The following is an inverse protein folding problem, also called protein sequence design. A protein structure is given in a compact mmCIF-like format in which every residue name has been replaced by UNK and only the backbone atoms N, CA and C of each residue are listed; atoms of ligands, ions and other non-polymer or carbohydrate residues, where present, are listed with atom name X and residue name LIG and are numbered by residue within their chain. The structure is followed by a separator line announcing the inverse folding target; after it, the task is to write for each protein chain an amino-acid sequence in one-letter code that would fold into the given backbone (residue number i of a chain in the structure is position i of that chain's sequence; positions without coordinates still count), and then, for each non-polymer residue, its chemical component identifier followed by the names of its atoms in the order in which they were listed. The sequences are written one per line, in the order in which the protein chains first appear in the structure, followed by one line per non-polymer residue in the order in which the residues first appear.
data_IF_306239019586
#
_entry.id   IF_306239019586
#
_cell.length_a   1.000
_cell.length_b   1.000
_cell.length_c   1.000
_cell.angle_alpha   90.00
_cell.angle_beta   90.00
_cell.angle_gamma   90.00
#
_symmetry.space_group_name_H-M   'P 1'
#
loop_
_entity.id
_entity.type
_entity.pdbx_description
1 polymer ?
#
# COMPACT_ATOMS: atom_id res chain seq x y z
N UNK A 1 -27.94 25.43 -25.38
CA UNK A 1 -27.51 24.27 -25.11
C UNK A 1 -26.38 23.39 -25.20
N UNK A 2 -25.09 23.55 -24.68
CA UNK A 2 -23.99 22.75 -25.32
C UNK A 2 -23.18 21.72 -24.14
N UNK A 3 -23.26 20.35 -24.19
CA UNK A 3 -23.23 19.68 -23.47
C UNK A 3 -21.52 19.97 -23.46
N UNK A 4 -20.80 20.23 -22.67
CA UNK A 4 -19.35 19.98 -22.17
C UNK A 4 -18.89 18.86 -21.95
N UNK A 5 -17.73 18.30 -23.12
CA UNK A 5 -17.90 16.65 -22.77
C UNK A 5 -16.87 16.72 -22.19
N UNK A 6 -17.13 15.49 -21.51
CA UNK A 6 -15.62 15.36 -20.01
C UNK A 6 -15.09 14.57 -20.96
N UNK A 7 -13.35 14.46 -20.76
CA UNK A 7 -12.32 13.82 -21.30
C UNK A 7 -12.37 12.69 -20.65
N UNK A 8 -11.93 11.43 -21.44
CA UNK A 8 -11.86 10.42 -21.12
C UNK A 8 -10.49 9.86 -20.86
N UNK A 9 -10.53 9.23 -19.53
CA UNK A 9 -9.75 8.28 -19.70
C UNK A 9 -7.83 7.80 -19.78
N UNK A 10 -7.37 9.15 -20.08
CA UNK A 10 -6.18 8.20 -20.51
C UNK A 10 -5.04 8.40 -19.43
N UNK A 11 -5.41 8.05 -18.18
CA UNK A 11 -4.20 8.47 -17.29
C UNK A 11 -4.61 6.89 -16.47
N UNK A 12 -5.75 5.86 -16.66
CA UNK A 12 -5.99 4.50 -16.16
C UNK A 12 -4.82 3.92 -16.21
N UNK A 13 -4.13 3.23 -17.64
CA UNK A 13 -3.42 2.57 -17.54
C UNK A 13 -2.05 2.53 -16.79
N UNK A 14 -1.38 3.86 -16.54
CA UNK A 14 -0.48 4.19 -16.25
C UNK A 14 -0.69 4.46 -14.76
N UNK A 15 -2.15 4.46 -13.88
CA UNK A 15 -2.29 4.03 -12.88
C UNK A 15 -1.95 2.85 -12.13
N UNK A 16 -2.92 1.85 -13.11
CA UNK A 16 -2.20 0.26 -12.82
C UNK A 16 -1.22 -0.33 -12.78
N UNK A 17 -0.21 -0.12 -13.69
CA UNK A 17 0.72 -0.60 -13.76
C UNK A 17 1.56 0.12 -12.26
N UNK A 18 1.76 1.51 -12.08
CA UNK A 18 1.94 2.15 -10.77
C UNK A 18 1.59 1.42 -9.34
N UNK A 19 0.40 0.85 -9.46
CA UNK A 19 -0.56 0.15 -8.18
C UNK A 19 0.08 -0.83 -8.40
N UNK A 20 0.76 -1.84 -9.18
CA UNK A 20 1.18 -3.23 -9.33
C UNK A 20 2.81 -3.07 -8.44
N UNK A 21 3.49 -1.99 -8.94
CA UNK A 21 4.66 -1.29 -8.50
C UNK A 21 4.95 -1.75 -7.16
N UNK A 22 4.19 -0.41 -6.59
CA UNK A 22 3.75 -0.05 -5.10
C UNK A 22 3.12 -1.20 -4.88
N UNK A 23 2.25 -1.92 -4.79
CA UNK A 23 1.60 -3.45 -4.32
C UNK A 23 3.37 -4.40 -4.34
N UNK A 24 3.83 -4.59 -4.71
CA UNK A 24 5.13 -5.64 -4.76
C UNK A 24 6.50 -5.07 -3.60
N UNK A 25 6.76 -3.45 -3.70
CA UNK A 25 7.74 -3.20 -3.23
C UNK A 25 7.14 -3.00 -1.45
N UNK A 26 5.89 -3.05 -1.43
CA UNK A 26 5.57 -3.34 -0.10
C UNK A 26 5.01 -3.99 0.45
N UNK A 27 4.94 -5.22 -0.25
CA UNK A 27 4.87 -6.75 -0.25
C UNK A 27 6.26 -7.34 0.59
N UNK A 28 7.48 -6.94 -0.46
CA UNK A 28 9.09 -7.47 0.36
C UNK A 28 9.07 -6.67 1.30
N UNK A 29 9.28 -5.21 1.41
CA UNK A 29 9.35 -4.48 2.65
C UNK A 29 8.60 -5.19 3.72
N UNK A 30 7.46 -5.89 3.41
CA UNK A 30 6.83 -6.70 4.44
C UNK A 30 7.39 -7.46 5.09
N UNK A 31 8.09 -8.12 3.71
CA UNK A 31 8.55 -9.97 4.30
C UNK A 31 9.97 -9.56 4.83
N UNK A 32 10.63 -8.31 4.32
CA UNK A 32 12.04 -8.34 4.92
C UNK A 32 11.82 -8.17 6.52
N UNK A 33 11.15 -7.12 7.00
CA UNK A 33 10.91 -6.74 8.29
C UNK A 33 10.36 -7.72 9.15
N UNK A 34 9.32 -8.93 8.75
CA UNK A 34 9.60 -9.77 9.49
C UNK A 34 10.18 -10.37 9.27
N UNK A 35 11.32 -10.96 8.08
CA UNK A 35 12.31 -11.85 8.80
C UNK A 35 13.09 -11.55 9.29
N UNK A 36 13.52 -10.30 9.31
CA UNK A 36 14.48 -9.39 10.28
C UNK A 36 13.76 -9.33 12.23
N UNK A 37 12.49 -8.47 12.27
CA UNK A 37 12.29 -8.96 13.68
C UNK A 37 11.23 -9.62 14.04
N UNK A 38 10.54 -10.68 13.25
CA UNK A 38 9.35 -11.28 13.36
C UNK A 38 8.16 -10.98 13.61
N UNK A 39 8.30 -9.30 13.32
CA UNK A 39 7.03 -8.68 13.40
C UNK A 39 7.35 -7.34 12.22
N UNK A 40 6.19 -7.15 11.52
CA UNK A 40 6.25 -5.48 11.26
C UNK A 40 5.26 -4.87 11.57
N UNK A 41 5.83 -3.61 11.80
CA UNK A 41 5.13 -2.04 12.07
C UNK A 41 4.59 -1.18 11.21
N UNK A 42 3.28 -0.21 11.15
CA UNK A 42 3.39 0.26 10.97
C UNK A 42 4.23 1.40 10.51
N UNK A 43 4.87 1.72 11.65
CA UNK A 43 5.91 2.99 11.59
C UNK A 43 7.12 2.42 10.85
N UNK A 44 7.77 1.13 10.94
CA UNK A 44 8.82 0.55 10.37
C UNK A 44 8.60 0.73 8.47
N UNK A 45 7.51 0.51 7.68
CA UNK A 45 7.10 1.13 6.86
C UNK A 45 6.86 2.44 6.43
N UNK A 46 6.70 2.83 7.01
CA UNK A 46 6.77 4.70 7.48
C UNK A 46 7.94 5.06 7.24
N UNK A 47 8.99 4.73 7.82
CA UNK A 47 10.23 4.96 8.05
C UNK A 47 11.24 4.29 6.85
N UNK A 48 10.81 3.31 6.35
CA UNK A 48 11.66 2.56 5.25
C UNK A 48 11.51 3.27 4.16
N UNK A 49 9.82 3.69 3.64
CA UNK A 49 9.35 4.39 2.47
C UNK A 49 9.40 5.70 2.34
N UNK A 50 10.13 6.85 3.42
CA UNK A 50 9.85 7.74 3.42
C UNK A 50 8.18 8.68 3.23
N UNK A 51 7.33 7.84 3.65
CA UNK A 51 6.27 8.39 3.57
C UNK A 51 5.40 8.71 4.96
N UNK A 52 3.88 9.15 4.84
CA UNK A 52 3.16 9.24 6.12
C UNK A 52 2.31 7.95 6.64
N UNK A 53 2.02 7.68 8.06
CA UNK A 53 1.42 6.63 8.52
C UNK A 53 0.37 6.39 7.81
N UNK A 54 -0.35 7.71 7.12
CA UNK A 54 -1.86 7.41 6.27
C UNK A 54 -1.87 6.71 5.31
N UNK A 55 -0.18 7.22 4.63
CA UNK A 55 -0.11 6.60 3.25
C UNK A 55 -0.14 5.04 3.55
N UNK A 56 0.90 4.63 4.26
CA UNK A 56 1.28 3.24 4.45
C UNK A 56 -0.41 2.35 5.32
N UNK A 57 -1.37 3.06 5.75
CA UNK A 57 -2.52 2.88 6.01
C UNK A 57 -3.07 2.23 5.27
N UNK A 58 -3.75 3.20 3.95
CA UNK A 58 -3.97 3.41 2.71
C UNK A 58 -3.53 1.81 2.34
N UNK A 59 -2.61 1.97 1.96
CA UNK A 59 -1.39 0.88 0.77
C UNK A 59 -1.79 -0.31 1.62
N UNK A 60 -1.31 -0.57 2.98
CA UNK A 60 -2.12 -1.95 3.53
C UNK A 60 -3.18 -2.36 3.43
N UNK A 61 -4.31 -1.18 3.71
CA UNK A 61 -5.52 -1.78 3.65
C UNK A 61 -6.32 -2.68 1.99
N UNK A 62 -5.45 -1.66 1.25
CA UNK A 62 -5.97 -1.90 -0.31
C UNK A 62 -4.72 -3.51 -0.12
N UNK A 63 -3.70 -3.54 0.04
CA UNK A 63 -3.24 -5.00 -0.10
C UNK A 63 -4.26 -6.17 0.83
N UNK A 64 -4.40 -5.80 1.60
CA UNK A 64 -5.46 -6.58 3.09
C UNK A 64 -6.86 -6.96 1.82
N UNK A 65 -7.70 -5.88 1.44
CA UNK A 65 -8.73 -5.97 0.52
C UNK A 65 -8.04 -6.93 -0.80
N UNK A 66 -7.18 -6.71 -1.31
CA UNK A 66 -6.50 -7.59 -3.02
C UNK A 66 -5.59 -9.04 -2.26
N UNK A 67 -6.05 -9.04 -0.91
CA UNK A 67 -5.43 -10.80 -0.37
C UNK A 67 -4.02 -11.27 -0.18
N UNK A 68 -3.30 -10.03 -0.71
CA UNK A 68 -1.60 -10.06 -0.07
C UNK A 68 -1.13 -9.90 1.25
N UNK A 69 -1.58 -9.07 2.10
CA UNK A 69 -1.25 -9.77 3.49
C UNK A 69 -2.31 -9.62 4.48
N UNK A 70 -2.18 -9.83 5.70
CA UNK A 70 -3.31 -9.67 6.63
C UNK A 70 -2.55 -9.11 7.61
N UNK A 71 -3.33 -8.14 8.56
CA UNK A 71 -2.81 -6.96 9.55
C UNK A 71 -3.65 -7.94 11.00
N UNK A 72 -3.02 -8.27 11.85
CA UNK A 72 -4.01 -8.48 13.30
C UNK A 72 -4.49 -6.67 13.78
N UNK A 73 -5.50 -6.62 14.28
CA UNK A 73 -5.50 -5.57 14.40
C UNK A 73 -5.02 -5.42 15.58
N UNK A 74 -4.41 -4.48 16.12
CA UNK A 74 -4.13 -4.19 18.07
C UNK A 74 -3.57 -5.35 18.48
N UNK A 75 -2.41 -6.12 17.76
CA UNK A 75 -1.74 -6.80 18.48
C UNK A 75 -0.98 -6.45 19.49
N UNK A 76 -0.48 -6.74 20.40
CA UNK A 76 0.15 -6.08 21.52
C UNK A 76 1.81 -6.69 21.56
N UNK A 77 2.51 -6.33 21.55
CA UNK A 77 3.63 -6.21 21.73
C UNK A 77 4.25 -7.56 23.07
N UNK A 78 4.23 -8.65 22.28
CA UNK A 78 4.97 -9.50 23.24
C UNK A 78 6.06 -10.09 22.43
#
# INVERSE_FOLDING_TARGET
MAKKQQPKNQHERTRVDHATEIAEDYVEAIAEVIEEQGVCRVKDLAEHFAVSHVTVNRTVARLQRDGYVTTEPYSPVE
#
